data_IF_399740980689
#
_entry.id   IF_399740980689
#
_cell.length_a   1.000
_cell.length_b   1.000
_cell.length_c   1.000
_cell.angle_alpha   90.00
_cell.angle_beta   90.00
_cell.angle_gamma   90.00
#
_symmetry.space_group_name_H-M   'P 1'
#
loop_
_entity.id
_entity.type
_entity.pdbx_description
1 polymer ?
#
# COMPACT_ATOMS: atom_id res chain seq x y z
N UNK A 1 -9.43 26.91 -2.00
CA UNK A 1 -8.80 26.97 -3.34
C UNK A 1 -9.13 25.77 -3.87
N UNK A 2 -9.73 25.76 -5.32
CA UNK A 2 -10.25 24.86 -6.20
C UNK A 2 -8.74 24.25 -6.81
N UNK A 3 -8.72 22.80 -6.84
CA UNK A 3 -7.27 21.98 -7.46
C UNK A 3 -7.71 22.57 -9.11
N UNK A 4 -6.21 22.71 -9.79
CA UNK A 4 -6.84 22.86 -11.51
C UNK A 4 -7.37 21.31 -11.79
N UNK A 5 -7.77 21.51 -13.43
CA UNK A 5 -8.17 20.31 -13.99
C UNK A 5 -6.99 20.46 -14.33
N UNK A 6 -6.28 18.85 -14.00
CA UNK A 6 -5.48 18.18 -15.34
C UNK A 6 -5.59 17.42 -16.23
N UNK A 7 -5.24 17.79 -17.18
CA UNK A 7 -5.67 16.86 -18.56
C UNK A 7 -4.33 15.74 -18.79
N UNK A 8 -4.51 14.54 -19.23
CA UNK A 8 -3.72 13.94 -19.61
C UNK A 8 -3.52 13.87 -21.28
N UNK A 9 -1.93 14.53 -21.37
CA UNK A 9 -1.99 14.45 -23.01
C UNK A 9 -1.05 13.80 -24.25
N UNK A 10 -1.69 12.90 -24.91
CA UNK A 10 -0.72 11.87 -25.80
C UNK A 10 0.21 12.62 -26.81
N UNK A 11 1.50 13.25 -26.22
CA UNK A 11 2.41 14.48 -27.42
C UNK A 11 2.05 14.09 -29.23
N UNK A 12 2.12 12.40 -29.17
CA UNK A 12 2.14 11.99 -30.57
C UNK A 12 1.81 10.47 -30.59
N UNK A 13 1.49 9.95 -31.47
CA UNK A 13 0.84 8.92 -31.56
C UNK A 13 1.67 7.41 -31.28
N UNK A 14 2.88 7.61 -30.76
CA UNK A 14 3.49 6.60 -30.26
C UNK A 14 2.49 6.66 -28.77
N UNK A 15 2.80 7.82 -28.17
CA UNK A 15 2.56 7.85 -26.58
C UNK A 15 1.29 7.22 -26.74
N UNK A 16 0.13 7.40 -27.49
CA UNK A 16 -0.99 7.12 -27.38
C UNK A 16 -1.04 5.44 -27.61
N UNK A 17 -0.77 4.66 -28.44
CA UNK A 17 -0.50 3.48 -28.49
C UNK A 17 0.58 3.01 -27.53
N UNK A 18 1.40 3.14 -26.62
CA UNK A 18 2.17 2.34 -25.41
C UNK A 18 1.40 1.71 -24.66
N UNK A 19 0.46 2.40 -23.75
CA UNK A 19 -0.33 2.40 -23.04
C UNK A 19 -1.02 0.64 -23.44
N UNK A 20 -1.91 0.64 -24.87
CA UNK A 20 -2.49 -0.25 -25.26
C UNK A 20 -1.85 -1.33 -25.69
N UNK A 21 -0.48 -0.98 -25.69
CA UNK A 21 0.49 -2.27 -26.54
C UNK A 21 1.13 -2.67 -25.25
N UNK A 22 1.33 -2.24 -24.06
CA UNK A 22 2.04 -2.77 -23.02
C UNK A 22 0.90 -4.11 -22.44
N UNK A 23 -0.48 -3.28 -22.31
CA UNK A 23 -1.54 -4.15 -21.54
C UNK A 23 -1.38 -5.49 -22.25
N UNK A 24 -1.47 -5.25 -24.10
CA UNK A 24 -1.40 -6.76 -24.88
C UNK A 24 -0.26 -7.34 -24.39
N UNK A 25 0.43 -6.92 -24.47
CA UNK A 25 2.14 -7.48 -24.10
C UNK A 25 1.84 -8.55 -22.73
N UNK A 26 1.83 -7.40 -21.80
CA UNK A 26 1.19 -8.54 -20.42
C UNK A 26 0.37 -9.74 -20.53
N UNK A 27 -1.22 -8.92 -21.19
CA UNK A 27 -2.00 -10.02 -21.30
C UNK A 27 -1.50 -11.51 -21.71
N UNK A 28 -1.29 -11.16 -23.03
CA UNK A 28 -0.24 -12.41 -23.84
C UNK A 28 0.64 -13.01 -23.01
N UNK A 29 1.48 -12.19 -22.86
CA UNK A 29 2.38 -13.01 -21.36
C UNK A 29 1.80 -14.30 -20.24
N UNK A 30 0.58 -13.57 -19.66
CA UNK A 30 -0.08 -14.78 -18.65
C UNK A 30 -0.79 -15.69 -19.47
N UNK A 31 -1.28 -15.19 -20.47
CA UNK A 31 -2.03 -16.47 -21.62
C UNK A 31 -0.96 -17.32 -21.67
N UNK A 32 0.19 -16.79 -22.76
CA UNK A 32 0.77 -18.10 -23.29
C UNK A 32 1.83 -18.66 -22.64
N UNK A 33 2.03 -18.25 -20.74
CA UNK A 33 2.78 -19.56 -19.82
C UNK A 33 1.73 -19.56 -19.11
N UNK A 34 0.37 -19.50 -19.11
CA UNK A 34 -0.57 -20.69 -18.41
C UNK A 34 -0.90 -19.69 -17.25
N UNK A 35 -0.42 -18.96 -16.92
CA UNK A 35 -0.57 -18.25 -15.39
C UNK A 35 -1.76 -16.99 -15.43
N UNK A 36 -2.20 -17.42 -13.93
CA UNK A 36 -3.20 -16.99 -13.21
C UNK A 36 -2.72 -15.10 -12.92
N UNK A 37 -3.57 -13.86 -13.47
CA UNK A 37 -3.27 -13.01 -12.83
C UNK A 37 -4.04 -12.52 -11.55
N UNK A 38 -4.25 -12.86 -11.57
CA UNK A 38 -4.71 -12.89 -10.08
C UNK A 38 -4.29 -13.82 -8.57
N UNK A 39 -3.63 -14.82 -8.79
CA UNK A 39 -3.21 -15.66 -7.88
C UNK A 39 -2.34 -16.71 -8.15
N UNK A 40 -1.40 -16.66 -6.85
CA UNK A 40 0.04 -18.13 -7.37
C UNK A 40 -0.07 -18.48 -6.03
N UNK A 41 0.22 -19.85 -5.66
CA UNK A 41 0.66 -20.46 -4.42
C UNK A 41 1.40 -19.28 -3.38
N UNK A 42 2.23 -19.17 -3.75
CA UNK A 42 3.11 -18.05 -3.21
C UNK A 42 2.30 -16.27 -2.44
N UNK A 43 1.08 -16.19 -3.18
CA UNK A 43 0.36 -15.16 -2.53
C UNK A 43 -0.29 -16.01 -1.49
N UNK A 44 -0.72 -16.66 -2.05
CA UNK A 44 -1.73 -17.72 -0.21
C UNK A 44 -0.82 -18.22 0.63
N UNK A 45 0.47 -18.63 0.79
CA UNK A 45 1.23 -18.80 1.28
C UNK A 45 1.43 -18.00 1.92
N UNK A 46 2.22 -16.23 1.67
CA UNK A 46 2.37 -15.28 2.82
C UNK A 46 1.41 -14.54 2.94
N UNK A 47 -0.54 -14.72 2.42
CA UNK A 47 -1.52 -14.54 3.15
C UNK A 47 -1.85 -15.17 4.60
N UNK A 48 -1.69 -16.78 4.94
CA UNK A 48 -2.00 -17.36 5.64
C UNK A 48 -0.46 -16.75 6.64
N UNK A 49 0.60 -16.59 6.39
CA UNK A 49 1.47 -16.33 7.39
C UNK A 49 1.61 -15.44 8.02
N UNK A 50 1.17 -13.94 7.38
CA UNK A 50 0.91 -12.98 7.66
C UNK A 50 0.01 -12.44 8.44
N UNK A 51 -1.36 -13.05 8.13
CA UNK A 51 -2.93 -13.31 8.98
C UNK A 51 -2.57 -13.89 10.33
N UNK A 52 -1.79 -15.57 10.28
CA UNK A 52 -1.55 -15.83 11.29
C UNK A 52 -0.38 -15.26 12.59
N UNK A 53 0.81 -14.49 11.62
CA UNK A 53 1.21 -13.80 12.60
C UNK A 53 1.18 -12.62 13.41
N UNK A 54 -0.29 -12.02 12.61
CA UNK A 54 -0.99 -11.23 13.33
C UNK A 54 -2.03 -11.32 14.29
N UNK A 55 -2.85 -12.15 14.00
CA UNK A 55 -3.84 -12.83 14.83
C UNK A 55 -3.23 -13.94 15.93
N UNK A 56 -2.53 -15.03 16.01
CA UNK A 56 -1.88 -15.45 16.50
C UNK A 56 -0.94 -15.23 18.18
N UNK A 57 -0.29 -14.15 17.91
CA UNK A 57 -0.10 -13.52 19.06
C UNK A 57 -0.74 -12.60 19.92
N UNK A 58 -1.71 -12.06 19.04
CA UNK A 58 -3.00 -11.17 19.70
C UNK A 58 -3.81 -12.27 20.65
N UNK A 59 -4.14 -13.51 20.24
CA UNK A 59 -4.77 -14.46 21.10
C UNK A 59 -3.74 -14.58 22.15
N UNK A 60 -2.68 -15.01 21.82
CA UNK A 60 -1.55 -15.14 23.01
C UNK A 60 -1.45 -14.12 24.09
N UNK A 61 -1.47 -13.57 23.65
CA UNK A 61 -0.93 -11.80 24.78
C UNK A 61 -2.13 -11.80 25.28
N UNK A 62 -3.71 -11.84 24.69
CA UNK A 62 -5.14 -11.60 25.87
C UNK A 62 -5.27 -12.72 26.41
N UNK A 63 -4.53 -14.44 25.91
CA UNK A 63 -5.15 -15.20 27.00
C UNK A 63 -3.96 -15.55 28.01
N UNK A 64 -2.98 -15.27 27.68
CA UNK A 64 -1.73 -15.91 27.98
C UNK A 64 -1.09 -14.87 29.30
N UNK A 65 -1.22 -13.95 28.79
CA UNK A 65 -0.67 -12.56 29.44
C UNK A 65 0.55 -12.98 30.30
N UNK A 66 1.58 -12.92 29.11
CA UNK A 66 3.04 -13.58 29.66
C UNK A 66 3.86 -12.17 29.96
N UNK A 67 4.90 -12.78 30.37
CA UNK A 67 5.93 -11.15 31.42
C UNK A 67 6.82 -10.76 29.99
N UNK A 68 6.84 -9.51 30.18
CA UNK A 68 7.64 -8.54 29.11
C UNK A 68 8.36 -8.60 28.27
N UNK A 69 8.87 -9.09 28.29
CA UNK A 69 10.09 -9.71 26.99
C UNK A 69 9.38 -10.54 25.71
N UNK A 70 8.60 -11.70 26.62
CA UNK A 70 7.60 -12.49 25.50
C UNK A 70 6.45 -11.15 24.75
N UNK A 71 6.10 -10.53 25.63
CA UNK A 71 4.85 -9.68 25.14
C UNK A 71 5.35 -8.51 24.28
N UNK A 72 6.56 -8.15 24.48
CA UNK A 72 7.59 -7.17 23.55
C UNK A 72 7.80 -8.22 22.13
N UNK A 73 8.42 -9.16 22.50
CA UNK A 73 8.59 -10.04 21.41
C UNK A 73 7.21 -10.28 20.33
N UNK A 74 5.87 -10.93 20.73
CA UNK A 74 4.55 -10.56 20.45
C UNK A 74 4.18 -9.34 19.79
N UNK A 75 4.61 -8.02 20.22
CA UNK A 75 4.26 -6.98 19.82
C UNK A 75 4.84 -6.64 18.02
N UNK A 76 6.31 -6.74 18.72
CA UNK A 76 7.37 -6.98 17.47
C UNK A 76 6.55 -7.63 15.79
N UNK A 77 6.55 -8.84 16.22
CA UNK A 77 5.86 -10.27 15.34
C UNK A 77 4.47 -9.48 14.50
N UNK A 78 3.66 -9.08 15.28
CA UNK A 78 3.07 -8.18 15.26
C UNK A 78 2.53 -6.96 14.06
N UNK A 79 3.86 -6.05 15.00
CA UNK A 79 3.53 -4.94 13.81
C UNK A 79 4.58 -5.18 12.41
N UNK A 80 5.30 -6.46 12.50
CA UNK A 80 5.92 -6.76 10.86
C UNK A 80 4.61 -7.70 10.40
N UNK A 81 3.96 -7.96 10.57
CA UNK A 81 2.40 -8.77 10.59
C UNK A 81 1.51 -7.90 9.67
N UNK A 82 1.68 -6.98 10.68
CA UNK A 82 0.76 -5.57 10.10
C UNK A 82 1.20 -4.94 8.66
N UNK A 83 2.20 -4.65 9.26
CA UNK A 83 2.79 -4.18 7.78
C UNK A 83 2.92 -5.03 6.43
N UNK A 84 3.04 -6.15 6.84
CA UNK A 84 2.81 -7.16 5.49
C UNK A 84 1.18 -7.31 4.84
N UNK A 85 1.00 -7.03 5.75
CA UNK A 85 -0.78 -7.53 5.45
C UNK A 85 -1.11 -6.45 4.78
N UNK A 86 -0.90 -5.19 4.92
CA UNK A 86 -0.93 -3.72 4.63
C UNK A 86 -0.26 -3.35 3.07
N UNK A 87 0.82 -4.28 2.76
CA UNK A 87 1.43 -4.10 1.78
C UNK A 87 0.87 -4.87 0.67
N UNK A 88 0.55 -6.17 0.90
CA UNK A 88 0.37 -7.82 0.13
C UNK A 88 -1.24 -7.92 0.27
N UNK A 89 -1.98 -8.42 1.58
CA UNK A 89 -2.68 -8.85 1.33
C UNK A 89 -3.86 -8.10 0.96
N UNK A 90 -4.28 -6.95 1.75
CA UNK A 90 -5.42 -6.14 1.30
C UNK A 90 -5.23 -5.04 0.28
N UNK A 91 -3.59 -4.51 0.05
CA UNK A 91 -3.45 -4.12 -1.32
C UNK A 91 -3.81 -4.47 -2.53
N UNK A 92 -3.40 -5.83 -2.73
CA UNK A 92 -3.79 -6.60 -3.62
C UNK A 92 -5.41 -6.74 -4.34
N UNK A 93 -6.06 -6.74 -3.06
CA UNK A 93 -7.14 -7.20 -3.10
C UNK A 93 -8.71 -5.76 -3.19
N UNK A 94 -7.48 -4.61 -2.98
CA UNK A 94 -7.86 -3.57 -2.72
C UNK A 94 -8.45 -2.95 -4.70
N UNK A 95 -7.10 -3.58 -4.97
CA UNK A 95 -7.10 -3.34 -6.52
C UNK A 95 -7.64 -4.47 -7.55
N UNK A 96 -8.48 -5.44 -6.90
CA UNK A 96 -8.48 -6.19 -7.55
C UNK A 96 -8.06 -7.36 -8.32
N UNK A 97 -6.78 -7.48 -7.92
CA UNK A 97 -5.88 -8.16 -8.05
C UNK A 97 -5.65 -9.96 -7.35
N UNK A 98 -6.11 -9.90 -6.15
CA UNK A 98 -6.19 -10.71 -5.25
C UNK A 98 -6.76 -12.49 -5.85
N UNK A 99 -7.71 -12.06 -6.29
CA UNK A 99 -8.87 -13.05 -7.50
C UNK A 99 -9.58 -12.46 -7.88
N UNK A 100 -10.12 -13.47 -8.78
CA UNK A 100 -10.78 -13.14 -10.01
C UNK A 100 -12.62 -12.91 -9.37
N UNK A 101 -12.66 -13.56 -8.13
CA UNK A 101 -13.85 -13.24 -7.28
C UNK A 101 -13.69 -12.32 -6.65
N UNK A 102 -14.94 -11.46 -6.92
CA UNK A 102 -15.33 -10.11 -6.11
C UNK A 102 -15.29 -10.44 -4.87
N UNK A 103 -16.22 -10.71 -4.30
CA UNK A 103 -16.39 -11.38 -3.15
C UNK A 103 -14.63 -11.82 -1.83
N UNK A 104 -13.91 -12.93 -2.52
CA UNK A 104 -12.90 -12.65 -2.29
C UNK A 104 -12.14 -11.61 -2.00
N UNK A 105 -12.56 -10.61 -2.86
CA UNK A 105 -11.28 -9.41 -3.01
C UNK A 105 -11.91 -8.53 -2.17
N UNK A 106 -13.37 -8.59 -2.12
CA UNK A 106 -13.63 -7.74 -0.77
C UNK A 106 -13.31 -8.38 0.82
N UNK A 107 -13.28 -9.51 0.86
CA UNK A 107 -13.05 -9.59 2.20
C UNK A 107 -11.62 -9.57 2.28
N UNK A 108 -10.89 -9.93 2.02
CA UNK A 108 -8.86 -9.88 1.70
C UNK A 108 -8.69 -8.42 1.86
N UNK A 109 -9.36 -7.34 1.07
CA UNK A 109 -9.20 -6.06 1.19
C UNK A 109 -9.63 -5.10 2.12
N UNK A 110 -11.03 -5.84 2.98
CA UNK A 110 -10.96 -5.32 4.59
C UNK A 110 -10.03 -6.18 5.55
N UNK A 111 -9.42 -6.53 5.78
CA UNK A 111 -8.00 -7.00 6.47
C UNK A 111 -7.27 -5.76 6.98
N UNK A 112 -7.45 -4.72 5.75
CA UNK A 112 -7.22 -2.99 6.63
C UNK A 112 -7.92 -3.26 7.95
N UNK A 113 -9.39 -3.47 7.89
CA UNK A 113 -10.18 -3.05 8.43
C UNK A 113 -9.67 -3.76 10.02
N UNK A 114 -9.51 -5.04 10.14
CA UNK A 114 -8.41 -5.47 11.07
C UNK A 114 -7.61 -4.95 11.73
N UNK A 115 -6.54 -4.09 10.88
CA UNK A 115 -5.24 -3.22 11.14
C UNK A 115 -5.67 -1.57 12.19
N UNK A 116 -7.07 -1.69 11.97
CA UNK A 116 -7.88 -0.34 12.21
C UNK A 116 -7.57 1.03 11.47
N UNK A 117 -7.31 0.67 9.94
CA UNK A 117 -7.60 1.45 9.01
C UNK A 117 -9.07 1.63 8.33
N UNK A 118 -9.37 2.95 7.42
CA UNK A 118 -10.54 2.04 6.60
C UNK A 118 -10.26 1.88 5.02
N UNK A 119 -10.99 1.20 4.67
CA UNK A 119 -10.92 0.57 3.12
C UNK A 119 -11.40 1.63 2.15
N UNK A 120 -12.39 2.01 2.44
CA UNK A 120 -13.02 3.31 2.18
C UNK A 120 -11.98 4.96 1.80
N UNK A 121 -11.14 4.77 2.45
CA UNK A 121 -10.35 5.73 2.84
C UNK A 121 -8.95 5.36 1.87
N UNK A 122 -8.35 4.65 2.60
CA UNK A 122 -7.05 3.89 1.30
C UNK A 122 -7.75 4.08 -0.31
N UNK A 123 -9.24 3.28 -0.67
CA UNK A 123 -9.45 3.50 -1.77
C UNK A 123 -9.50 4.57 -2.38
N UNK A 124 -10.00 5.63 -1.95
CA UNK A 124 -10.21 7.19 -2.42
C UNK A 124 -8.22 7.92 -2.37
N UNK A 125 -7.99 7.70 -1.34
CA UNK A 125 -6.82 8.01 -1.17
C UNK A 125 -5.39 7.13 -2.31
N UNK A 126 -5.69 5.95 -2.65
CA UNK A 126 -4.59 5.40 -2.79
C UNK A 126 -5.32 5.06 -4.69
N UNK A 127 -6.26 4.74 -5.02
CA UNK A 127 -6.63 3.94 -6.40
C UNK A 127 -7.31 5.18 -6.52
N UNK A 128 -8.06 6.51 -6.04
CA UNK A 128 -8.78 7.59 -6.84
C UNK A 128 -7.56 8.56 -6.70
N UNK A 129 -6.78 8.92 -5.88
CA UNK A 129 -5.65 10.09 -6.04
C UNK A 129 -4.86 9.90 -6.37
N UNK A 130 -3.89 9.26 -5.77
CA UNK A 130 -2.37 8.68 -6.13
C UNK A 130 -2.42 7.87 -7.51
N UNK A 131 -3.17 6.92 -7.93
CA UNK A 131 -3.09 6.57 -9.43
C UNK A 131 -3.68 7.22 -10.22
N UNK A 132 -4.57 8.21 -10.32
CA UNK A 132 -4.66 9.13 -11.56
C UNK A 132 -3.87 9.70 -11.70
N UNK A 133 -3.56 10.59 -9.92
CA UNK A 133 -2.39 11.66 -10.57
C UNK A 133 -0.85 11.35 -9.64
N UNK A 134 -0.49 10.28 -10.30
CA UNK A 134 0.97 10.04 -9.36
C UNK A 134 1.96 11.04 -9.70
N UNK A 135 2.69 11.64 -8.67
CA UNK A 135 3.60 12.57 -8.90
C UNK A 135 3.37 13.53 -9.01
N UNK A 136 2.14 14.02 -9.61
CA UNK A 136 1.66 15.39 -9.79
C UNK A 136 1.46 16.20 -8.51
N UNK A 137 2.67 17.39 -8.30
CA UNK A 137 2.41 17.92 -7.71
C UNK A 137 1.18 18.77 -7.12
N UNK A 138 0.91 18.93 -6.16
CA UNK A 138 -0.48 19.36 -4.88
C UNK A 138 -1.73 18.94 -5.97
N UNK A 139 -1.86 17.66 -6.41
CA UNK A 139 -2.61 16.77 -6.94
C UNK A 139 -2.32 15.23 -5.78
N UNK A 140 -1.07 14.71 -6.04
CA UNK A 140 -0.69 13.97 -5.78
C UNK A 140 -0.65 13.86 -3.93
N UNK A 141 -1.25 13.77 -2.87
CA UNK A 141 -1.31 14.19 -1.39
C UNK A 141 -0.26 12.99 -0.69
N UNK A 142 0.22 12.04 -1.47
CA UNK A 142 1.19 10.77 -0.88
C UNK A 142 2.60 11.39 -0.88
N UNK A 143 2.72 12.44 -2.28
CA UNK A 143 4.14 13.24 -2.38
C UNK A 143 4.30 14.92 -2.00
N UNK A 144 2.75 14.96 -0.95
CA UNK A 144 2.94 16.40 -0.09
C UNK A 144 3.27 16.45 0.70
N UNK A 145 4.37 17.88 1.25
CA UNK A 145 5.36 17.96 2.23
C UNK A 145 4.17 17.92 3.47
N UNK A 146 4.89 17.17 4.68
CA UNK A 146 4.42 16.86 5.65
C UNK A 146 5.07 17.49 6.79
N UNK A 147 4.42 18.60 7.59
CA UNK A 147 5.27 19.02 8.38
C UNK A 147 6.67 19.62 8.14
N UNK A 148 7.91 18.65 8.91
CA UNK A 148 9.37 19.18 8.64
C UNK A 148 9.85 18.45 7.30
N UNK A 149 9.27 17.57 6.83
CA UNK A 149 9.33 16.47 5.76
C UNK A 149 8.91 17.23 4.25
N UNK A 150 10.26 16.57 3.23
CA UNK A 150 10.04 17.16 1.74
C UNK A 150 10.01 15.61 0.81
N UNK A 151 8.40 15.48 0.45
CA UNK A 151 8.60 14.39 -0.11
C UNK A 151 8.19 14.52 -2.09
N UNK A 152 8.50 15.67 -2.71
CA UNK A 152 8.76 16.04 -3.60
C UNK A 152 10.09 16.78 -4.16
N UNK A 153 10.47 16.69 -5.29
CA UNK A 153 11.28 17.68 -5.40
C UNK A 153 10.80 18.94 -6.40
N UNK A 154 9.67 18.95 -6.50
CA UNK A 154 9.11 20.15 -7.01
C UNK A 154 8.78 21.34 -5.70
N UNK A 155 8.74 20.57 -4.55
CA UNK A 155 8.75 21.60 -3.52
C UNK A 155 9.90 22.21 -3.07
N UNK A 156 9.68 23.77 -2.23
CA UNK A 156 11.10 24.00 -2.05
C UNK A 156 11.72 23.82 -0.86
N UNK A 157 13.21 23.24 -1.46
CA UNK A 157 14.28 22.82 0.06
C UNK A 157 14.68 23.55 0.69
N UNK A 158 14.65 23.08 1.79
CA UNK A 158 15.35 23.63 3.11
C UNK A 158 16.63 23.20 3.44
N UNK A 159 17.26 23.87 4.14
CA UNK A 159 18.66 23.50 4.43
C UNK A 159 18.77 21.76 4.99
N UNK A 160 17.61 22.07 6.00
CA UNK A 160 17.23 20.73 7.04
C UNK A 160 16.90 19.13 5.97
N UNK A 161 16.53 19.74 5.00
CA UNK A 161 16.21 18.38 4.46
C UNK A 161 17.74 17.82 4.09
N UNK A 162 18.54 18.21 4.18
CA UNK A 162 19.82 17.20 4.13
C UNK A 162 19.78 16.65 5.21
N UNK A 163 19.44 16.23 6.29
CA UNK A 163 19.37 15.27 7.26
C UNK A 163 18.00 14.68 7.20
N UNK A 164 16.81 14.89 6.77
CA UNK A 164 15.82 14.23 6.85
C UNK A 164 15.93 12.53 6.79
N UNK A 165 17.29 12.29 6.52
CA UNK A 165 17.33 10.57 6.20
C UNK A 165 17.31 10.28 7.58
N UNK A 166 18.03 11.16 8.46
CA UNK A 166 17.79 10.92 9.97
C UNK A 166 16.17 10.99 10.79
N UNK A 167 15.75 12.28 10.73
CA UNK A 167 14.71 12.76 11.31
C UNK A 167 13.77 11.54 10.73
N UNK A 168 13.21 11.68 9.47
CA UNK A 168 12.23 11.24 8.59
C UNK A 168 11.83 9.43 9.45
N UNK A 169 12.79 8.65 9.94
CA UNK A 169 12.95 7.27 10.54
C UNK A 169 11.85 7.90 11.84
N UNK A 170 12.53 8.70 12.45
CA UNK A 170 11.92 9.05 14.08
C UNK A 170 10.35 9.74 13.36
N UNK A 171 9.78 10.45 12.97
CA UNK A 171 8.89 11.05 12.40
C UNK A 171 7.51 9.94 11.66
N UNK A 172 8.48 9.03 10.87
CA UNK A 172 7.45 8.17 10.20
C UNK A 172 6.67 7.30 11.19
N UNK A 173 7.86 6.54 12.33
CA UNK A 173 7.55 5.85 13.60
C UNK A 173 6.32 6.92 13.79
N UNK A 174 6.35 7.89 14.70
CA UNK A 174 5.17 8.48 15.06
C UNK A 174 3.86 8.71 14.33
N UNK A 175 4.13 8.36 13.18
CA UNK A 175 2.17 7.90 12.31
C UNK A 175 1.53 7.12 13.00
N UNK A 176 2.42 6.06 13.43
CA UNK A 176 1.72 4.65 14.45
C UNK A 176 0.98 5.19 15.47
N UNK A 177 1.19 6.14 15.97
CA UNK A 177 0.59 6.74 17.40
C UNK A 177 -0.97 6.98 17.56
N UNK A 178 -1.61 7.33 15.91
CA UNK A 178 -2.97 8.20 15.65
C UNK A 178 -3.00 7.48 14.54
#
# INVERSE_FOLDING_TARGET
MLKPVVKFIHPNADSQRFFSTLRKNVDQYFQENNLSKHWNKTLIIKTVVLLSAYILPYILLITLRPGWPLELMLWFIMGFAMAGVGMNVMYDANHGAYSSNKRVNYWMGHTLNLLGASVLNWKLQHNVLHHTYTNIVNMDDDIGDKAIMRFSPHTKANWYHKLQFVYAFLFYSLSTLF
#
